data_IF_914313565904
#
_entry.id   IF_914313565904
#
_cell.length_a   1.000
_cell.length_b   1.000
_cell.length_c   1.000
_cell.angle_alpha   90.00
_cell.angle_beta   90.00
_cell.angle_gamma   90.00
#
_symmetry.space_group_name_H-M   'P 1'
#
loop_
_entity.id
_entity.type
_entity.pdbx_description
1 polymer ?
#
# COMPACT_ATOMS: atom_id res chain seq x y z
N UNK A 1 23.80 18.07 37.23
CA UNK A 1 23.01 17.15 36.06
C UNK A 1 23.83 16.22 35.85
N UNK A 2 23.71 15.31 36.60
CA UNK A 2 24.53 14.16 36.89
C UNK A 2 23.98 12.46 36.51
N UNK A 3 24.45 12.21 35.48
CA UNK A 3 24.23 10.94 35.36
C UNK A 3 23.05 10.29 34.65
N UNK A 4 21.77 10.52 35.16
CA UNK A 4 20.47 10.52 35.12
C UNK A 4 19.93 10.49 33.82
N UNK A 5 20.55 11.82 33.55
CA UNK A 5 19.98 12.09 31.97
C UNK A 5 21.09 11.88 30.90
N UNK A 6 21.81 11.72 31.19
CA UNK A 6 23.00 11.14 30.25
C UNK A 6 22.91 9.18 29.95
N UNK A 7 21.87 8.47 31.03
CA UNK A 7 21.43 7.67 30.67
C UNK A 7 20.21 7.38 30.07
N UNK A 8 19.25 8.36 30.42
CA UNK A 8 18.03 8.41 29.63
C UNK A 8 18.16 8.92 27.96
N UNK A 9 19.26 9.86 27.92
CA UNK A 9 19.73 10.06 26.93
C UNK A 9 20.17 8.62 26.00
N UNK A 10 20.95 8.04 26.13
CA UNK A 10 21.44 6.79 25.56
C UNK A 10 20.04 5.71 25.71
N UNK A 11 19.45 5.62 26.33
CA UNK A 11 18.41 4.72 26.11
C UNK A 11 17.40 5.13 25.32
N UNK A 12 17.00 6.28 24.87
CA UNK A 12 16.31 6.96 23.97
C UNK A 12 16.95 7.00 22.69
N UNK A 13 18.04 7.46 22.26
CA UNK A 13 18.88 7.02 21.18
C UNK A 13 18.90 5.52 20.84
N UNK A 14 18.89 4.37 21.82
CA UNK A 14 19.43 3.22 21.15
C UNK A 14 18.03 2.59 20.97
N UNK A 15 16.79 3.04 21.37
CA UNK A 15 15.31 2.56 21.55
C UNK A 15 14.84 3.14 20.00
N UNK A 16 15.34 4.59 19.53
CA UNK A 16 15.80 4.86 18.10
C UNK A 16 16.25 3.79 16.94
N UNK A 17 17.82 4.00 17.17
CA UNK A 17 18.20 2.88 16.49
C UNK A 17 17.51 1.52 16.51
N UNK A 18 17.11 0.95 17.60
CA UNK A 18 16.45 -0.20 17.26
C UNK A 18 15.27 -0.50 16.70
N UNK A 19 14.33 0.77 16.65
CA UNK A 19 13.08 1.30 15.93
C UNK A 19 13.54 1.17 14.49
N UNK A 20 14.80 1.98 14.54
CA UNK A 20 14.84 2.44 12.45
C UNK A 20 15.50 1.48 11.82
N UNK A 21 16.20 -0.19 13.03
CA UNK A 21 16.88 -0.86 11.88
C UNK A 21 15.54 -1.80 11.73
N UNK A 22 14.36 -1.73 12.80
CA UNK A 22 13.25 -2.85 12.73
C UNK A 22 12.19 -2.21 11.57
N UNK A 23 12.30 -0.81 11.43
CA UNK A 23 11.58 0.34 10.06
C UNK A 23 12.32 -0.45 9.01
N UNK A 24 13.38 -0.61 8.34
CA UNK A 24 14.42 -0.46 7.43
C UNK A 24 14.23 -2.32 6.92
N UNK A 25 14.06 -3.26 8.23
CA UNK A 25 14.01 -4.67 7.87
C UNK A 25 12.53 -4.42 7.41
N UNK A 26 11.37 -3.93 7.80
CA UNK A 26 10.22 -3.64 7.37
C UNK A 26 9.67 -3.51 5.87
N UNK A 27 10.55 -2.24 5.42
CA UNK A 27 10.87 -1.88 4.17
C UNK A 27 11.34 -2.90 3.61
N UNK A 28 12.31 -3.64 3.32
CA UNK A 28 13.09 -4.52 2.78
C UNK A 28 12.01 -5.52 2.33
N UNK A 29 10.87 -6.34 3.44
CA UNK A 29 10.26 -7.00 3.41
C UNK A 29 8.57 -6.98 2.29
N UNK A 30 8.88 -5.60 2.25
CA UNK A 30 8.06 -4.91 1.84
C UNK A 30 8.11 -4.99 0.01
N UNK A 31 9.64 -4.72 -0.22
CA UNK A 31 10.17 -4.56 -1.38
C UNK A 31 9.79 -6.45 -1.95
N UNK A 32 10.40 -7.24 -1.35
CA UNK A 32 10.15 -9.15 -1.55
C UNK A 32 8.62 -8.97 -1.81
N UNK A 33 7.78 -8.24 -1.57
CA UNK A 33 6.41 -8.97 -1.51
C UNK A 33 6.13 -7.76 -3.29
N UNK A 34 6.67 -7.00 -3.30
CA UNK A 34 6.99 -6.29 -4.91
C UNK A 34 7.16 -6.72 -6.19
N UNK A 35 8.44 -7.84 -5.82
CA UNK A 35 8.30 -8.78 -6.58
C UNK A 35 7.26 -9.74 -7.14
N UNK A 36 6.57 -10.25 -5.69
CA UNK A 36 5.56 -11.37 -5.68
C UNK A 36 4.52 -10.76 -6.60
N UNK A 37 4.04 -9.14 -6.36
CA UNK A 37 3.13 -8.81 -7.10
C UNK A 37 3.78 -9.16 -8.75
N UNK A 38 5.12 -8.71 -9.24
CA UNK A 38 5.68 -8.80 -10.41
C UNK A 38 5.00 -10.50 -10.93
N UNK A 39 5.92 -11.24 -10.29
CA UNK A 39 5.26 -12.93 -10.61
C UNK A 39 3.69 -13.20 -10.76
N UNK A 40 3.10 -12.89 -9.86
CA UNK A 40 1.90 -12.75 -10.38
C UNK A 40 1.06 -12.57 -11.39
N UNK A 41 1.33 -11.05 -11.81
CA UNK A 41 1.49 -10.51 -13.33
C UNK A 41 1.92 -10.94 -14.25
N UNK A 42 3.20 -11.92 -13.87
CA UNK A 42 3.69 -12.38 -14.86
C UNK A 42 2.81 -13.91 -15.55
N UNK A 43 2.27 -14.39 -14.47
CA UNK A 43 1.87 -15.76 -14.48
C UNK A 43 0.36 -15.56 -15.19
N UNK A 44 -0.24 -14.55 -14.73
CA UNK A 44 -1.92 -13.89 -15.40
C UNK A 44 -1.61 -13.59 -17.04
N UNK A 45 -0.85 -13.35 -17.36
CA UNK A 45 0.07 -13.11 -18.68
C UNK A 45 0.16 -14.65 -20.04
N UNK A 46 0.43 -15.36 -18.82
CA UNK A 46 1.12 -16.87 -19.66
C UNK A 46 0.20 -17.61 -19.09
N UNK A 47 -1.37 -17.41 -18.50
CA UNK A 47 -2.09 -18.34 -18.09
C UNK A 47 -2.97 -18.94 -19.55
N UNK A 48 -3.13 -17.70 -20.45
CA UNK A 48 -4.18 -18.28 -21.31
C UNK A 48 -3.19 -19.66 -22.13
N UNK A 49 -2.15 -19.42 -22.82
CA UNK A 49 -1.24 -20.50 -23.33
C UNK A 49 -1.42 -21.70 -22.72
N UNK A 50 -0.83 -21.90 -21.21
CA UNK A 50 -1.39 -22.33 -20.76
C UNK A 50 -2.60 -23.84 -20.86
N UNK A 51 -3.66 -22.53 -20.64
CA UNK A 51 -4.84 -23.23 -20.36
C UNK A 51 -5.07 -24.21 -22.35
N UNK A 52 -4.92 -23.46 -23.11
CA UNK A 52 -4.67 -23.52 -24.91
C UNK A 52 -3.75 -24.74 -24.76
N UNK A 53 -2.96 -24.71 -24.03
CA UNK A 53 -2.50 -26.57 -24.32
C UNK A 53 -2.93 -27.58 -23.48
N UNK A 54 -3.17 -27.40 -21.83
CA UNK A 54 -4.11 -28.21 -20.96
C UNK A 54 -5.92 -28.50 -21.91
N UNK A 55 -6.32 -27.77 -22.22
CA UNK A 55 -7.66 -28.21 -23.01
C UNK A 55 -7.72 -29.21 -23.40
N UNK A 56 -6.87 -29.47 -24.64
CA UNK A 56 -6.49 -30.64 -25.60
C UNK A 56 -6.43 -31.71 -25.08
N UNK A 57 -6.06 -31.60 -23.79
CA UNK A 57 -5.45 -32.92 -22.86
C UNK A 57 -6.77 -33.99 -22.80
N UNK A 58 -7.85 -33.27 -21.93
CA UNK A 58 -8.65 -33.81 -21.03
C UNK A 58 -10.18 -32.71 -21.90
N UNK A 59 -10.58 -33.73 -22.65
CA UNK A 59 -12.28 -33.51 -23.83
C UNK A 59 -13.18 -32.97 -22.71
N UNK A 60 -13.04 -33.62 -21.42
CA UNK A 60 -14.11 -33.64 -20.97
C UNK A 60 -14.46 -31.45 -19.81
N UNK A 61 -12.97 -31.45 -20.01
CA UNK A 61 -12.73 -29.73 -19.83
C UNK A 61 -12.65 -28.73 -20.37
N UNK A 62 -13.87 -27.94 -20.25
CA UNK A 62 -14.18 -26.95 -20.69
C UNK A 62 -12.95 -26.00 -20.63
N UNK A 63 -12.27 -24.91 -21.74
CA UNK A 63 -10.92 -24.27 -21.63
C UNK A 63 -11.97 -23.28 -20.46
N UNK A 64 -12.85 -22.77 -20.91
CA UNK A 64 -13.71 -21.38 -20.39
C UNK A 64 -13.46 -21.71 -18.95
N UNK A 65 -13.92 -22.83 -18.18
CA UNK A 65 -13.99 -23.12 -17.22
C UNK A 65 -12.44 -23.20 -16.38
N UNK A 66 -11.13 -23.78 -16.88
CA UNK A 66 -10.16 -23.75 -16.40
C UNK A 66 -9.49 -22.25 -16.46
N UNK A 67 -9.98 -21.16 -17.43
CA UNK A 67 -9.98 -19.07 -17.24
C UNK A 67 -10.35 -19.23 -16.60
N UNK A 68 -11.71 -19.23 -15.98
CA UNK A 68 -12.47 -18.74 -15.04
C UNK A 68 -11.68 -19.17 -13.76
N UNK A 69 -11.70 -20.71 -13.68
CA UNK A 69 -11.08 -20.75 -12.30
C UNK A 69 -9.73 -20.43 -11.89
N UNK A 70 -8.77 -20.28 -12.97
CA UNK A 70 -7.66 -19.71 -12.61
C UNK A 70 -7.58 -18.45 -12.48
N UNK A 71 -8.58 -17.47 -13.04
CA UNK A 71 -8.49 -16.21 -12.83
C UNK A 71 -9.43 -16.01 -11.30
N UNK A 72 -10.21 -16.72 -11.00
CA UNK A 72 -10.49 -16.44 -9.58
C UNK A 72 -9.75 -16.85 -8.17
N UNK A 73 -8.91 -17.63 -8.47
CA UNK A 73 -7.77 -17.80 -7.79
C UNK A 73 -6.82 -16.83 -7.70
N UNK A 74 -6.62 -16.46 -8.83
CA UNK A 74 -5.75 -15.41 -9.38
C UNK A 74 -6.36 -13.67 -8.31
N UNK A 75 -7.45 -13.85 -8.40
CA UNK A 75 -8.26 -12.62 -7.77
C UNK A 75 -8.03 -12.72 -6.45
N UNK A 76 -8.22 -13.94 -5.76
CA UNK A 76 -7.98 -14.13 -4.68
C UNK A 76 -6.65 -14.02 -3.56
N UNK A 77 -5.97 -14.13 -4.60
CA UNK A 77 -4.53 -14.26 -4.00
C UNK A 77 -3.90 -12.93 -3.98
N UNK A 78 -4.00 -11.76 -4.62
CA UNK A 78 -4.06 -10.18 -5.14
C UNK A 78 -4.95 -9.63 -4.29
N UNK A 79 -6.11 -9.84 -3.51
CA UNK A 79 -6.57 -9.88 -2.74
C UNK A 79 -5.93 -10.01 -0.93
N UNK A 80 -5.56 -10.88 -0.85
CA UNK A 80 -4.75 -11.61 0.14
C UNK A 80 -3.28 -10.50 -0.11
N UNK A 81 -2.66 -10.58 -0.66
CA UNK A 81 -1.89 -9.56 -0.88
C UNK A 81 -2.24 -8.11 -0.37
N UNK A 82 -3.08 -7.76 -1.40
CA UNK A 82 -3.72 -6.42 -0.97
C UNK A 82 -3.88 -6.49 0.68
N UNK A 83 -4.73 -6.75 1.32
CA UNK A 83 -4.94 -6.88 3.04
C UNK A 83 -3.47 -6.74 3.68
N UNK A 84 -2.40 -7.61 2.95
CA UNK A 84 -1.21 -8.22 3.82
C UNK A 84 -0.85 -6.50 3.82
N UNK A 85 -0.94 -5.78 2.31
CA UNK A 85 0.02 -4.31 2.65
C UNK A 85 -0.91 -3.31 3.34
N UNK A 86 -2.08 -3.44 3.49
CA UNK A 86 -3.05 -2.95 4.37
C UNK A 86 -2.83 -2.72 5.60
N UNK A 87 -2.31 -4.25 5.99
CA UNK A 87 -1.58 -4.53 7.15
C UNK A 87 0.00 -3.73 7.52
N UNK A 88 0.71 -4.18 6.53
CA UNK A 88 1.72 -3.67 6.55
C UNK A 88 1.93 -1.55 6.39
N UNK A 89 0.96 -1.06 5.68
CA UNK A 89 1.23 0.23 5.55
C UNK A 89 0.08 0.80 7.33
N UNK A 90 -0.52 -0.04 8.02
CA UNK A 90 -0.65 0.57 9.46
C UNK A 90 0.60 0.07 10.32
N UNK A 91 1.18 -0.98 9.96
CA UNK A 91 2.96 -0.78 10.64
C UNK A 91 3.93 0.12 10.17
N UNK A 92 3.87 0.63 8.90
CA UNK A 92 4.70 1.66 8.53
C UNK A 92 4.30 3.07 9.37
N UNK A 93 2.98 3.64 10.21
CA UNK A 93 2.67 4.19 10.90
C UNK A 93 3.13 4.18 11.78
N UNK A 94 2.93 2.87 12.47
CA UNK A 94 4.02 3.01 13.77
C UNK A 94 5.16 2.93 13.98
N UNK A 95 6.14 3.06 13.10
CA UNK A 95 7.35 3.39 12.50
C UNK A 95 7.43 4.43 12.93
N UNK A 96 6.58 5.35 11.84
CA UNK A 96 6.78 6.76 11.54
C UNK A 96 6.79 7.30 13.00
N UNK A 97 5.62 7.20 13.46
CA UNK A 97 5.13 7.90 14.59
C UNK A 97 5.92 7.86 16.00
N UNK A 98 6.89 6.64 15.87
CA UNK A 98 7.39 6.49 17.17
C UNK A 98 8.57 6.85 17.07
N UNK A 99 9.40 6.81 15.94
CA UNK A 99 10.79 7.12 15.34
C UNK A 99 10.55 8.85 15.52
N UNK A 100 9.41 9.03 15.22
CA UNK A 100 9.03 11.09 15.54
C UNK A 100 9.09 11.34 16.51
N UNK A 101 8.58 10.63 17.63
CA UNK A 101 8.46 10.89 19.26
C UNK A 101 9.48 10.52 19.76
N UNK A 102 10.55 9.75 19.73
CA UNK A 102 12.01 10.12 19.69
C UNK A 102 12.82 10.90 19.63
N UNK A 103 12.86 11.07 18.12
CA UNK A 103 13.62 12.42 17.60
C UNK A 103 13.27 13.50 18.36
N UNK A 104 11.86 13.89 19.07
CA UNK A 104 11.50 15.06 19.72
C UNK A 104 12.12 14.96 20.16
N UNK A 105 12.35 13.47 21.95
CA UNK A 105 12.78 13.78 23.04
C UNK A 105 14.11 13.92 23.00
N UNK A 106 14.67 13.09 22.09
CA UNK A 106 16.43 13.42 22.07
C UNK A 106 17.13 14.74 21.42
N UNK A 107 15.98 15.54 21.14
CA UNK A 107 15.85 16.90 20.78
C UNK A 107 15.90 17.95 22.15
N UNK A 108 14.74 17.79 22.60
CA UNK A 108 14.77 18.20 23.52
C UNK A 108 15.99 17.93 25.04
N UNK A 109 16.13 16.42 25.24
CA UNK A 109 17.17 16.44 25.75
C UNK A 109 18.43 16.78 25.84
N UNK A 110 18.99 17.27 24.61
CA UNK A 110 20.05 18.22 23.80
C UNK A 110 20.19 19.56 23.58
N UNK A 111 18.98 20.01 24.20
CA UNK A 111 18.87 21.31 23.87
C UNK A 111 19.23 21.87 22.63
N UNK A 112 18.76 21.32 21.46
CA UNK A 112 19.01 21.44 19.85
C UNK A 112 17.67 22.58 19.69
N UNK A 113 18.70 23.51 19.17
CA UNK A 113 17.06 24.90 18.49
C UNK A 113 16.42 24.11 17.78
N UNK A 114 15.48 24.54 17.69
CA UNK A 114 14.09 24.00 16.24
C UNK A 114 14.58 24.13 15.17
N UNK A 115 15.45 23.46 14.22
CA UNK A 115 16.25 23.26 12.97
C UNK A 115 17.33 23.10 12.67
N UNK A 116 17.69 22.06 14.00
CA UNK A 116 18.76 21.24 13.45
C UNK A 116 18.93 20.28 12.69
N UNK A 117 19.76 20.36 11.35
CA UNK A 117 19.50 18.87 10.13
C UNK A 117 20.31 17.79 10.50
N UNK A 118 20.43 17.44 12.32
CA UNK A 118 20.63 16.39 12.63
C UNK A 118 20.05 14.94 12.49
N UNK A 119 18.93 15.42 12.49
CA UNK A 119 17.75 14.89 12.07
C UNK A 119 17.04 14.95 11.36
N UNK A 120 16.60 13.70 10.17
CA UNK A 120 15.94 14.25 8.75
C UNK A 120 14.40 14.24 9.04
N UNK A 121 13.59 13.86 10.50
CA UNK A 121 12.42 14.35 10.19
C UNK A 121 11.92 15.83 10.72
N UNK A 122 11.70 16.67 9.72
CA UNK A 122 11.98 17.95 9.71
C UNK A 122 10.73 17.90 9.99
N UNK A 123 10.79 17.81 11.80
CA UNK A 123 9.62 18.41 12.76
C UNK A 123 8.68 19.67 12.75
N UNK A 124 9.68 20.56 12.53
CA UNK A 124 9.49 22.05 13.06
C UNK A 124 8.66 22.21 12.11
N UNK A 125 7.94 22.00 10.50
CA UNK A 125 7.03 22.56 9.80
C UNK A 125 5.66 22.33 9.28
N UNK A 126 5.51 21.01 9.85
CA UNK A 126 4.36 20.03 9.01
C UNK A 126 4.52 18.69 9.36
N UNK A 127 4.08 18.09 10.68
CA UNK A 127 3.33 17.10 11.16
C UNK A 127 2.05 17.01 10.55
N UNK A 128 1.12 18.00 10.77
CA UNK A 128 0.41 17.77 10.20
C UNK A 128 -0.02 17.92 8.64
N UNK A 129 0.89 18.05 7.61
CA UNK A 129 0.69 18.26 6.44
C UNK A 129 1.36 17.12 6.01
N UNK A 130 2.68 16.73 6.35
CA UNK A 130 2.94 15.42 6.53
C UNK A 130 2.52 13.98 6.82
N UNK A 131 1.39 14.25 7.54
CA UNK A 131 0.66 13.49 7.68
C UNK A 131 -0.74 12.95 7.14
N UNK A 132 -1.26 14.17 6.74
CA UNK A 132 -2.24 14.37 6.01
C UNK A 132 -1.53 14.01 4.10
N UNK A 133 -0.07 14.54 3.92
CA UNK A 133 -0.09 14.07 2.60
C UNK A 133 0.26 12.92 2.51
N UNK A 134 0.86 12.04 3.64
CA UNK A 134 1.18 10.54 3.44
C UNK A 134 0.16 9.46 3.43
N UNK A 135 -1.15 9.78 4.45
CA UNK A 135 -2.21 9.82 4.36
C UNK A 135 -2.86 9.69 3.21
N UNK A 136 -3.33 10.73 2.65
CA UNK A 136 -3.62 10.48 0.84
C UNK A 136 -2.80 9.97 0.21
N UNK A 137 -1.40 9.87 0.16
CA UNK A 137 -0.55 9.04 -0.57
C UNK A 137 -0.50 7.49 -0.21
N UNK A 138 -1.16 6.85 0.50
CA UNK A 138 -1.42 5.75 1.49
C UNK A 138 -2.81 5.62 0.80
N UNK A 139 -3.87 6.02 1.17
CA UNK A 139 -5.21 5.62 0.18
C UNK A 139 -5.40 6.04 -0.97
N UNK A 140 -4.41 6.70 -2.07
CA UNK A 140 -4.10 6.58 -3.26
C UNK A 140 -3.78 5.27 -3.77
N UNK A 141 -2.90 4.72 -3.09
CA UNK A 141 -2.10 3.93 -3.39
C UNK A 141 -2.88 2.56 -3.47
N UNK A 142 -3.66 2.62 -2.18
CA UNK A 142 -4.13 1.43 -1.77
C UNK A 142 -5.63 1.69 -3.05
N UNK A 143 -6.31 2.71 -2.97
CA UNK A 143 -7.66 2.77 -4.21
C UNK A 143 -6.61 2.60 -5.29
N UNK A 144 -5.82 2.65 -6.15
CA UNK A 144 -5.24 2.62 -7.39
C UNK A 144 -5.08 1.29 -7.49
N UNK A 145 -4.66 0.55 -6.15
CA UNK A 145 -4.31 -1.22 -6.39
C UNK A 145 -5.15 -2.12 -6.75
N UNK A 146 -6.53 -1.95 -5.84
CA UNK A 146 -7.64 -2.03 -5.97
C UNK A 146 -8.32 -2.06 -7.23
N UNK A 147 -7.92 -0.69 -7.62
CA UNK A 147 -8.71 0.06 -9.23
C UNK A 147 -8.07 -1.02 -10.27
N UNK A 148 -6.61 -0.77 -9.87
CA UNK A 148 -6.04 -2.15 -10.93
C UNK A 148 -6.60 -3.48 -10.94
N UNK A 149 -6.84 -4.19 -10.19
CA UNK A 149 -7.15 -5.64 -9.63
C UNK A 149 -8.94 -5.81 -10.35
N UNK A 150 -9.23 -5.04 -10.23
CA UNK A 150 -10.69 -4.85 -10.51
C UNK A 150 -11.13 -4.27 -11.57
N UNK A 151 -10.60 -3.82 -12.34
CA UNK A 151 -10.21 -2.98 -13.87
C UNK A 151 -9.29 -3.40 -14.60
N UNK A 152 -8.35 -3.62 -14.38
CA UNK A 152 -6.93 -3.97 -15.67
C UNK A 152 -7.18 -5.36 -16.34
N UNK A 153 -7.20 -6.51 -14.24
CA UNK A 153 -6.97 -7.68 -14.77
C UNK A 153 -8.55 -8.59 -15.27
N UNK A 154 -10.02 -7.93 -14.93
CA UNK A 154 -11.02 -8.42 -15.68
C UNK A 154 -11.08 -7.80 -17.24
N UNK A 155 -10.65 -6.57 -17.83
CA UNK A 155 -10.40 -6.36 -18.98
C UNK A 155 -9.96 -6.91 -19.70
N UNK A 156 -8.28 -7.42 -19.35
CA UNK A 156 -7.58 -8.60 -20.24
C UNK A 156 -8.08 -9.33 -20.74
N UNK A 157 -8.67 -10.28 -19.73
CA UNK A 157 -9.05 -11.60 -19.54
C UNK A 157 -10.57 -11.37 -20.55
N UNK A 158 -11.88 -10.27 -20.64
CA UNK A 158 -11.97 -10.08 -21.88
C UNK A 158 -11.74 -9.99 -22.89
N UNK A 159 -11.25 -9.62 -23.35
CA UNK A 159 -10.21 -9.39 -24.27
C UNK A 159 -9.82 -10.16 -25.08
N UNK A 160 -9.28 -11.15 -24.79
CA UNK A 160 -9.22 -12.64 -24.86
C UNK A 160 -10.61 -13.48 -25.23
N UNK A 161 -11.55 -13.05 -24.25
CA UNK A 161 -12.86 -13.81 -24.87
C UNK A 161 -13.67 -13.31 -25.91
N UNK A 162 -14.17 -11.90 -25.75
CA UNK A 162 -14.46 -10.90 -26.74
C UNK A 162 -13.96 -9.38 -26.56
N UNK A 163 -13.70 -8.67 -27.56
CA UNK A 163 -13.39 -7.37 -27.56
C UNK A 163 -14.12 -6.36 -26.93
N UNK A 164 -15.62 -6.83 -27.50
CA UNK A 164 -16.49 -5.82 -27.45
C UNK A 164 -16.88 -5.95 -25.86
N UNK A 165 -17.14 -6.94 -25.36
CA UNK A 165 -17.78 -7.29 -23.69
C UNK A 165 -16.41 -6.18 -22.96
N UNK A 166 -15.24 -6.78 -23.74
CA UNK A 166 -14.24 -6.23 -22.92
C UNK A 166 -14.11 -4.36 -22.81
N UNK A 167 -14.59 -4.11 -24.03
CA UNK A 167 -14.10 -2.37 -23.91
C UNK A 167 -15.91 -1.68 -23.01
N UNK A 168 -16.67 -2.68 -22.92
CA UNK A 168 -17.86 -2.59 -22.39
C UNK A 168 -17.84 -2.28 -20.96
N UNK A 169 -17.01 -3.56 -20.68
CA UNK A 169 -16.55 -3.53 -19.18
C UNK A 169 -16.00 -2.51 -18.59
N UNK A 170 -14.74 -2.37 -19.69
CA UNK A 170 -13.68 -1.04 -19.01
C UNK A 170 -14.39 0.32 -18.98
N UNK A 171 -15.09 0.30 -19.65
CA UNK A 171 -15.63 1.99 -19.82
C UNK A 171 -16.57 1.97 -18.42
N UNK A 172 -17.59 0.73 -18.35
CA UNK A 172 -18.46 0.71 -17.10
C UNK A 172 -17.60 0.93 -15.82
N UNK A 173 -16.08 0.21 -15.65
CA UNK A 173 -15.47 -0.04 -14.85
C UNK A 173 -15.01 0.97 -14.26
N UNK A 174 -14.36 1.96 -15.28
CA UNK A 174 -13.56 3.20 -15.46
C UNK A 174 -14.59 4.13 -14.65
N UNK A 175 -15.65 4.38 -15.51
CA UNK A 175 -17.22 5.31 -14.94
C UNK A 175 -17.47 4.84 -13.39
N UNK A 176 -17.63 3.80 -12.59
CA UNK A 176 -18.07 3.23 -11.15
C UNK A 176 -16.69 3.54 -10.63
N UNK A 177 -15.19 3.06 -10.80
CA UNK A 177 -14.38 3.61 -9.94
C UNK A 177 -14.28 5.03 -10.50
N UNK A 178 -14.79 6.21 -10.99
CA UNK A 178 -14.77 7.71 -10.72
C UNK A 178 -15.83 7.80 -9.69
N UNK A 179 -17.10 7.12 -9.77
CA UNK A 179 -17.68 7.43 -9.07
C UNK A 179 -17.46 7.32 -7.26
N UNK A 180 -16.67 5.88 -7.36
CA UNK A 180 -16.54 5.93 -5.93
C UNK A 180 -15.60 6.78 -5.27
N UNK A 181 -14.36 7.17 -6.21
CA UNK A 181 -12.96 7.95 -5.95
C UNK A 181 -13.82 8.86 -5.54
N UNK A 182 -14.66 9.68 -6.44
CA UNK A 182 -15.39 10.73 -6.06
C UNK A 182 -15.89 11.18 -4.86
N UNK A 183 -16.97 10.03 -4.76
CA UNK A 183 -17.50 9.90 -3.74
C UNK A 183 -16.47 9.46 -1.91
N UNK A 184 -15.71 8.61 -2.09
CA UNK A 184 -14.72 8.52 -1.48
C UNK A 184 -14.20 9.87 -0.82
N UNK A 185 -13.28 10.67 -1.95
CA UNK A 185 -12.54 11.78 -2.29
C UNK A 185 -13.78 12.61 -1.38
N UNK A 186 -15.07 13.13 -1.47
CA UNK A 186 -16.33 13.76 -0.75
C UNK A 186 -16.19 13.91 0.40
N UNK A 187 -16.37 12.34 0.99
CA UNK A 187 -16.56 11.84 2.38
C UNK A 187 -15.26 12.57 2.82
N UNK A 188 -14.01 12.06 2.87
CA UNK A 188 -12.77 12.75 3.40
C UNK A 188 -12.90 14.02 3.29
N UNK A 189 -13.13 14.78 2.23
CA UNK A 189 -13.26 16.12 2.52
C UNK A 189 -14.16 16.89 3.56
N UNK A 190 -15.12 16.42 3.66
CA UNK A 190 -16.37 16.59 4.44
C UNK A 190 -15.87 16.44 5.70
N UNK A 191 -15.27 15.17 6.28
CA UNK A 191 -14.49 14.43 7.84
C UNK A 191 -13.57 15.52 8.16
N UNK A 192 -12.81 15.99 6.85
CA UNK A 192 -11.57 16.80 7.22
C UNK A 192 -11.76 18.18 7.26
N UNK A 193 -13.10 18.72 6.61
CA UNK A 193 -13.57 20.06 6.72
C UNK A 193 -14.71 20.36 7.97
N UNK A 194 -15.14 19.30 8.94
CA UNK A 194 -15.57 19.79 10.05
C UNK A 194 -15.52 19.42 11.45
N UNK A 195 -14.26 19.92 11.89
CA UNK A 195 -13.93 19.39 13.34
C UNK A 195 -12.87 20.64 13.00
N UNK A 196 -13.09 21.40 14.17
CA UNK A 196 -13.18 21.86 15.38
C UNK A 196 -12.27 20.68 16.15
N UNK A 197 -10.75 19.97 15.38
CA UNK A 197 -9.79 19.89 16.49
C UNK A 197 -9.05 20.75 16.50
N UNK A 198 -9.28 22.63 17.09
CA UNK A 198 -8.73 23.09 17.36
C UNK A 198 -8.80 23.79 18.68
#
# INVERSE_FOLDING_TARGET
>A
MSTDSSQRLEYLYKEYVRLSDKAEDFIKNTYDDFKMFGAVSAIIVIWKPISELIAPINSRVDSSLILFLGFLSLLTILGIIALLNLLKQSYAWYFVHNLQAYEVEIRKALDEAEGSQIFNFNIAKEEKRFITAVYRLSLRSLVMSFAFAVIAIPSIILCYSNILYAIIYLLISLLGFLIIYLQTFRRMLKQYSGSRYL
#
